data_IF_146621098557
#
_entry.id   IF_146621098557
#
_cell.length_a   1.000
_cell.length_b   1.000
_cell.length_c   1.000
_cell.angle_alpha   90.00
_cell.angle_beta   90.00
_cell.angle_gamma   90.00
#
_symmetry.space_group_name_H-M   'P 1'
#
loop_
_entity.id
_entity.type
_entity.pdbx_description
1 polymer ?
#
# COMPACT_ATOMS: atom_id res chain seq x y z
N UNK A 1 29.30 -2.59 6.36
CA UNK A 1 27.64 -2.99 6.40
C UNK A 1 26.50 -2.22 6.12
N UNK A 2 26.90 -0.72 6.91
CA UNK A 2 25.73 0.62 6.66
C UNK A 2 26.44 1.01 5.40
N UNK A 3 27.67 1.24 4.86
CA UNK A 3 27.68 1.77 3.33
C UNK A 3 27.38 0.87 2.33
N UNK A 4 27.02 -0.54 2.65
CA UNK A 4 26.79 -1.55 1.86
C UNK A 4 24.94 -1.18 1.78
N UNK A 5 24.32 -1.38 2.96
CA UNK A 5 22.95 -1.00 2.89
C UNK A 5 22.76 0.79 2.29
N UNK A 6 23.91 1.56 2.96
CA UNK A 6 23.50 2.79 2.15
C UNK A 6 23.59 3.12 0.48
N UNK A 7 24.49 2.16 0.01
CA UNK A 7 24.74 2.05 -1.48
C UNK A 7 23.20 1.66 -2.50
N UNK A 8 22.87 0.30 -1.64
CA UNK A 8 21.62 -0.18 -1.66
C UNK A 8 20.64 1.00 -1.90
N UNK A 9 20.48 2.08 -0.72
CA UNK A 9 19.63 2.63 -0.86
C UNK A 9 19.18 3.40 -1.67
N UNK A 10 20.61 3.96 -2.26
CA UNK A 10 20.70 5.19 -3.21
C UNK A 10 20.62 4.90 -4.86
N UNK A 11 20.71 3.15 -5.16
CA UNK A 11 20.62 2.28 -6.07
C UNK A 11 19.39 2.17 -6.38
N UNK A 12 18.28 1.70 -5.03
CA UNK A 12 17.13 1.72 -5.72
C UNK A 12 16.26 2.74 -5.55
N UNK A 13 16.81 4.29 -5.00
CA UNK A 13 16.21 5.44 -5.13
C UNK A 13 16.72 6.10 -7.03
N UNK A 14 17.74 5.78 -7.05
CA UNK A 14 18.12 5.54 -8.84
C UNK A 14 16.95 4.94 -9.90
N UNK A 15 17.04 3.59 -9.04
CA UNK A 15 16.10 3.08 -10.22
C UNK A 15 14.64 3.23 -10.38
N UNK A 16 14.01 3.59 -9.22
CA UNK A 16 12.62 4.24 -8.89
C UNK A 16 12.45 5.36 -9.84
N UNK A 17 13.45 6.66 -9.50
CA UNK A 17 13.10 7.84 -10.26
C UNK A 17 13.45 7.08 -11.55
N UNK A 18 14.24 6.57 -12.51
CA UNK A 18 14.43 6.39 -13.95
C UNK A 18 12.88 5.64 -14.48
N UNK A 19 12.18 4.71 -13.33
CA UNK A 19 11.52 3.99 -14.01
C UNK A 19 10.00 5.33 -14.07
N UNK A 20 9.94 6.10 -12.94
CA UNK A 20 9.17 7.33 -12.96
C UNK A 20 9.20 8.64 -13.84
N UNK A 21 10.80 8.51 -14.51
CA UNK A 21 10.21 9.32 -15.68
C UNK A 21 10.24 8.27 -17.13
N UNK A 22 10.27 7.09 -17.18
CA UNK A 22 9.92 6.31 -18.16
C UNK A 22 8.50 6.53 -18.01
N UNK A 23 7.69 6.01 -16.84
CA UNK A 23 6.42 6.00 -17.11
C UNK A 23 6.07 7.86 -17.22
N UNK A 24 6.69 9.01 -16.95
CA UNK A 24 5.86 10.31 -17.37
C UNK A 24 6.20 10.46 -18.98
N UNK A 25 7.56 9.76 -19.68
CA UNK A 25 7.81 9.60 -20.96
C UNK A 25 6.25 9.42 -21.74
N UNK A 26 6.22 7.80 -21.35
CA UNK A 26 5.46 7.12 -21.73
C UNK A 26 3.68 8.13 -21.31
N UNK A 27 3.40 8.47 -20.10
CA UNK A 27 2.00 9.04 -19.95
C UNK A 27 2.14 10.56 -21.07
N UNK A 28 3.47 11.48 -21.01
CA UNK A 28 3.23 12.83 -21.59
C UNK A 28 2.27 12.58 -23.00
N UNK A 29 3.62 11.34 -23.69
CA UNK A 29 3.32 11.27 -24.93
C UNK A 29 2.12 10.24 -25.65
N UNK A 30 1.36 9.78 -24.74
CA UNK A 30 0.23 9.06 -24.89
C UNK A 30 -1.19 10.22 -23.90
N UNK A 31 -1.02 10.74 -24.06
CA UNK A 31 -2.15 11.93 -22.98
C UNK A 31 -3.14 11.42 -23.29
N UNK A 32 -3.82 11.03 -22.03
CA UNK A 32 -5.61 10.18 -21.82
C UNK A 32 -6.29 11.41 -21.50
N UNK A 33 -6.67 12.77 -22.31
CA UNK A 33 -7.43 13.39 -22.44
C UNK A 33 -8.77 12.97 -21.88
N UNK A 34 -9.77 13.68 -20.58
CA UNK A 34 -10.92 13.38 -20.37
C UNK A 34 -11.33 14.62 -21.13
N UNK A 35 -13.10 14.66 -21.99
CA UNK A 35 -13.27 15.93 -22.28
C UNK A 35 -13.70 16.48 -21.01
N UNK A 36 -14.39 15.72 -20.23
CA UNK A 36 -14.43 16.75 -18.36
C UNK A 36 -13.57 15.90 -17.30
N UNK A 37 -14.08 16.87 -16.29
CA UNK A 37 -12.97 16.23 -14.86
C UNK A 37 -13.80 15.57 -13.88
N UNK A 38 -15.19 15.29 -14.64
CA UNK A 38 -15.88 14.04 -14.14
C UNK A 38 -15.52 12.67 -13.81
N UNK A 39 -15.80 11.89 -12.81
CA UNK A 39 -14.91 10.88 -12.25
C UNK A 39 -15.35 9.62 -13.89
N UNK A 40 -16.75 9.76 -14.06
CA UNK A 40 -17.02 8.74 -15.17
C UNK A 40 -16.24 8.90 -16.45
N UNK A 41 -15.86 10.39 -16.70
CA UNK A 41 -15.18 10.51 -17.85
C UNK A 41 -13.62 10.04 -17.94
N UNK A 42 -13.48 10.30 -16.68
CA UNK A 42 -12.02 10.11 -16.18
C UNK A 42 -11.63 8.23 -16.63
N UNK A 43 -13.03 7.71 -16.28
CA UNK A 43 -12.76 6.15 -16.52
C UNK A 43 -12.69 5.87 -17.50
N UNK A 44 -14.06 6.22 -18.12
CA UNK A 44 -13.95 5.98 -19.51
C UNK A 44 -12.74 5.81 -20.52
N UNK A 45 -12.07 7.43 -20.19
CA UNK A 45 -10.98 8.35 -21.19
C UNK A 45 -9.94 6.61 -20.97
N UNK A 46 -9.49 6.13 -19.77
CA UNK A 46 -8.47 5.41 -19.41
C UNK A 46 -9.44 3.98 -20.26
N UNK A 47 -10.30 3.51 -20.22
CA UNK A 47 -10.88 2.46 -20.39
C UNK A 47 -10.37 2.70 -22.40
N UNK A 48 -10.99 3.19 -22.61
CA UNK A 48 -10.58 3.64 -23.98
C UNK A 48 -9.23 4.21 -24.66
N UNK A 49 -8.53 4.22 -23.67
CA UNK A 49 -6.81 4.31 -24.49
C UNK A 49 -6.74 2.69 -23.76
N UNK A 50 -7.15 1.77 -23.13
CA UNK A 50 -6.46 0.49 -22.81
C UNK A 50 -6.79 -0.02 -23.51
N UNK A 51 -7.72 -0.20 -24.55
CA UNK A 51 -8.31 -0.55 -25.62
C UNK A 51 -7.77 -0.23 -26.84
N UNK A 52 -7.44 0.92 -27.05
CA UNK A 52 -6.58 1.32 -28.14
C UNK A 52 -5.51 1.20 -28.51
N UNK A 53 -4.43 1.32 -27.07
CA UNK A 53 -2.79 1.03 -27.16
C UNK A 53 -2.55 -0.08 -25.76
N UNK A 54 -3.20 -1.48 -26.08
CA UNK A 54 -3.31 -2.28 -25.01
C UNK A 54 -2.17 -2.74 -24.07
N UNK A 55 -0.90 -2.83 -25.61
CA UNK A 55 0.54 -3.21 -25.32
C UNK A 55 0.99 -2.06 -24.06
N UNK A 56 0.51 -0.79 -24.17
CA UNK A 56 1.63 0.44 -23.87
C UNK A 56 0.49 0.34 -22.33
N UNK A 57 -0.68 0.20 -22.36
CA UNK A 57 -1.77 0.14 -21.34
C UNK A 57 -1.15 -1.09 -20.28
N UNK A 58 -0.26 -2.10 -20.38
CA UNK A 58 0.03 -2.86 -20.02
C UNK A 58 1.44 -2.93 -19.54
N UNK A 59 2.42 -1.96 -20.51
CA UNK A 59 3.27 -1.85 -20.27
C UNK A 59 3.74 -0.54 -18.95
N UNK A 60 3.06 0.39 -18.92
CA UNK A 60 2.21 1.43 -18.12
C UNK A 60 2.06 0.61 -16.51
N UNK A 61 1.38 -0.14 -16.38
CA UNK A 61 0.84 -1.08 -15.50
C UNK A 61 2.39 -2.31 -15.08
N UNK A 62 2.78 -2.78 -15.69
CA UNK A 62 4.28 -3.09 -15.13
C UNK A 62 5.54 -2.37 -14.57
N UNK A 63 5.42 -0.74 -15.37
CA UNK A 63 6.34 0.34 -14.76
C UNK A 63 5.77 0.10 -13.04
N UNK A 64 4.51 0.17 -13.16
CA UNK A 64 3.76 0.58 -11.95
C UNK A 64 4.15 -0.66 -10.70
N UNK A 65 3.70 -1.29 -11.04
CA UNK A 65 4.05 -2.75 -10.21
C UNK A 65 5.85 -3.17 -10.02
N UNK A 66 6.44 -2.46 -10.89
CA UNK A 66 8.23 -2.39 -10.57
C UNK A 66 8.32 -1.28 -9.37
N UNK A 67 7.83 -0.11 -9.53
CA UNK A 67 7.81 0.89 -8.71
C UNK A 67 7.60 0.32 -7.61
N UNK A 68 6.03 0.07 -7.54
CA UNK A 68 5.85 -0.61 -6.01
C UNK A 68 6.59 -1.59 -5.34
N UNK A 69 7.11 -2.12 -5.80
CA UNK A 69 7.74 -3.48 -5.57
C UNK A 69 9.79 -2.89 -5.03
N UNK A 70 9.77 -2.21 -5.68
CA UNK A 70 11.26 -1.45 -5.68
C UNK A 70 11.25 -0.52 -3.91
N UNK A 71 9.97 0.23 -4.20
CA UNK A 71 9.52 1.00 -2.94
C UNK A 71 9.09 -0.13 -1.50
N UNK A 72 8.82 -1.06 -1.72
CA UNK A 72 8.37 -1.84 -0.31
C UNK A 72 10.30 -2.26 0.07
N UNK A 73 11.13 -2.77 -1.03
CA UNK A 73 12.11 -2.63 -0.66
C UNK A 73 13.63 -1.60 0.05
N UNK A 74 12.93 -0.58 -0.63
CA UNK A 74 13.40 0.62 -0.10
C UNK A 74 13.08 0.89 1.31
N UNK A 75 12.04 1.25 1.58
CA UNK A 75 11.32 0.85 3.10
C UNK A 75 12.03 -0.09 3.88
N UNK A 76 12.24 -1.32 3.42
CA UNK A 76 12.56 -2.78 4.67
C UNK A 76 14.43 -2.39 4.54
N UNK A 77 14.98 -1.64 3.75
CA UNK A 77 16.44 -1.27 3.81
C UNK A 77 16.38 -0.02 4.29
N UNK A 78 15.91 1.02 4.80
CA UNK A 78 15.53 1.98 5.05
C UNK A 78 15.77 1.74 7.01
N UNK A 79 14.92 0.81 7.26
CA UNK A 79 14.09 0.18 8.69
C UNK A 79 15.76 -0.36 8.98
N UNK A 80 16.35 -1.58 8.26
CA UNK A 80 17.41 -2.03 7.99
C UNK A 80 18.49 -0.89 8.35
N UNK A 81 18.47 0.22 7.76
CA UNK A 81 19.87 0.78 7.96
C UNK A 81 20.34 2.19 9.46
N UNK A 82 18.33 2.69 9.79
CA UNK A 82 18.05 2.85 11.03
C UNK A 82 18.79 1.72 12.02
N UNK A 83 18.10 0.62 12.07
CA UNK A 83 18.76 -0.21 13.20
C UNK A 83 19.77 -0.17 13.63
N UNK A 84 20.95 -0.21 12.51
CA UNK A 84 22.04 -0.59 12.45
C UNK A 84 23.02 1.00 13.02
N UNK A 85 22.00 1.73 12.75
CA UNK A 85 22.77 3.72 12.73
C UNK A 85 22.52 3.27 14.52
N UNK A 86 21.50 3.10 14.74
CA UNK A 86 21.39 2.90 16.42
C UNK A 86 22.56 2.37 17.10
N UNK A 87 22.64 0.61 16.81
CA UNK A 87 23.45 0.01 17.44
C UNK A 87 24.84 0.66 17.30
N UNK A 88 25.45 1.31 16.00
CA UNK A 88 26.85 1.32 15.42
C UNK A 88 27.14 3.14 16.13
N UNK A 89 26.21 3.84 16.92
CA UNK A 89 26.51 5.20 17.29
C UNK A 89 26.49 5.03 18.60
N UNK A 90 27.55 6.00 19.20
CA UNK A 90 27.35 6.08 20.57
C UNK A 90 25.99 7.90 20.84
N UNK A 91 24.79 7.09 20.04
CA UNK A 91 23.92 8.79 20.41
C UNK A 91 23.69 8.68 21.91
N UNK A 92 23.37 9.38 22.28
CA UNK A 92 22.76 10.02 23.30
C UNK A 92 21.21 9.17 23.49
N UNK A 93 20.90 8.59 24.50
CA UNK A 93 19.97 7.82 24.85
C UNK A 93 18.67 9.06 24.13
N UNK A 94 18.43 10.01 24.03
CA UNK A 94 17.26 10.65 23.46
C UNK A 94 17.37 10.59 21.95
N UNK A 95 18.46 10.50 20.93
CA UNK A 95 18.45 11.01 19.94
C UNK A 95 17.88 9.30 19.05
N UNK A 96 18.32 7.84 20.17
CA UNK A 96 18.30 6.49 19.45
C UNK A 96 16.81 6.52 19.82
N UNK A 97 15.97 7.30 20.60
CA UNK A 97 14.73 7.13 20.94
C UNK A 97 13.95 7.52 19.83
N UNK A 98 14.28 8.96 19.42
CA UNK A 98 13.67 9.26 18.73
C UNK A 98 13.71 9.54 17.04
N UNK A 99 14.91 8.71 16.70
CA UNK A 99 15.03 7.75 15.45
C UNK A 99 14.37 6.51 15.67
N UNK A 100 14.15 5.89 16.71
CA UNK A 100 13.21 4.41 16.68
C UNK A 100 11.93 4.96 16.58
N UNK A 101 11.77 6.03 17.18
CA UNK A 101 9.94 6.71 17.28
C UNK A 101 10.01 6.87 16.10
N UNK A 102 10.35 7.43 14.49
CA UNK A 102 10.04 7.75 13.37
C UNK A 102 10.12 6.77 12.73
N UNK A 103 10.79 5.42 12.99
CA UNK A 103 10.49 4.57 12.23
C UNK A 103 9.37 3.44 12.59
N UNK A 104 9.24 3.26 14.03
CA UNK A 104 7.78 2.90 14.63
C UNK A 104 6.85 3.78 13.41
N UNK A 105 6.58 4.80 13.71
CA UNK A 105 5.67 5.65 13.40
C UNK A 105 5.15 5.59 11.77
N UNK A 106 6.15 5.21 11.11
CA UNK A 106 6.50 4.72 9.43
C UNK A 106 5.14 3.34 9.76
N UNK A 107 5.78 2.06 10.53
CA UNK A 107 5.07 1.12 10.48
C UNK A 107 3.84 1.09 11.18
N UNK A 108 3.62 2.28 12.18
CA UNK A 108 2.21 2.83 12.99
C UNK A 108 0.98 2.88 11.38
N UNK A 109 1.46 3.67 10.97
CA UNK A 109 0.67 4.34 9.54
C UNK A 109 0.70 3.28 8.58
N UNK A 110 1.46 2.39 8.14
CA UNK A 110 1.51 1.67 7.07
C UNK A 110 0.20 0.38 7.82
N UNK A 111 0.27 -0.02 8.81
CA UNK A 111 -0.69 -0.82 9.70
C UNK A 111 -1.89 -0.38 9.43
N UNK A 112 -2.39 1.02 10.04
CA UNK A 112 -3.27 1.59 9.42
C UNK A 112 -3.95 1.53 8.58
N UNK A 113 -3.28 1.44 7.17
CA UNK A 113 -3.02 1.65 5.95
C UNK A 113 -3.74 0.44 5.46
N UNK A 114 -2.83 -0.72 5.94
CA UNK A 114 -3.51 -2.05 5.28
C UNK A 114 -5.02 -2.53 6.04
N UNK A 115 -5.12 -1.67 7.50
CA UNK A 115 -6.22 -2.30 8.03
C UNK A 115 -7.61 -1.51 7.27
N UNK A 116 -7.59 -0.57 7.06
CA UNK A 116 -8.47 0.38 6.04
C UNK A 116 -8.67 -0.40 4.78
N UNK A 117 -8.12 -0.87 4.17
CA UNK A 117 -8.08 -1.56 2.75
C UNK A 117 -9.09 -3.17 3.32
N UNK A 118 -8.15 -3.83 4.26
CA UNK A 118 -8.71 -4.97 4.75
C UNK A 118 -10.00 -5.08 5.26
N UNK A 119 -9.99 -3.81 6.23
CA UNK A 119 -11.92 -2.96 6.55
C UNK A 119 -12.58 -3.26 5.25
N UNK A 120 -12.19 -2.86 3.79
CA UNK A 120 -12.74 -2.23 2.99
C UNK A 120 -13.28 -3.86 2.29
N UNK A 121 -12.35 -4.74 2.38
CA UNK A 121 -12.32 -6.01 1.31
C UNK A 121 -13.04 -6.93 2.32
N UNK A 122 -13.02 -6.83 3.71
CA UNK A 122 -14.22 -7.84 4.74
C UNK A 122 -15.65 -6.96 4.25
N UNK A 123 -15.83 -5.90 4.34
CA UNK A 123 -17.11 -5.41 3.57
C UNK A 123 -18.17 -5.57 2.64
N UNK A 124 -17.20 -5.92 1.31
CA UNK A 124 -17.32 -6.27 -0.23
C UNK A 124 -17.42 -8.39 0.13
N UNK A 125 -16.70 -8.81 0.78
CA UNK A 125 -16.60 -10.04 0.95
C UNK A 125 -18.26 -10.44 2.03
N UNK A 126 -18.61 -9.63 2.62
CA UNK A 126 -19.77 -9.55 3.80
C UNK A 126 -20.90 -9.23 2.76
N UNK A 127 -20.98 -8.59 1.83
CA UNK A 127 -22.07 -8.10 1.06
C UNK A 127 -22.41 -9.26 -0.34
N UNK A 128 -21.06 -10.10 -0.54
CA UNK A 128 -21.07 -11.06 -1.57
C UNK A 128 -21.51 -11.94 -0.94
N UNK A 129 -21.26 -12.42 0.83
CA UNK A 129 -22.12 -13.78 1.47
C UNK A 129 -23.27 -13.08 1.46
N UNK A 130 -23.46 -12.20 1.86
CA UNK A 130 -25.17 -11.79 2.18
C UNK A 130 -26.36 -12.07 1.01
N UNK A 131 -25.35 -11.91 -0.63
CA UNK A 131 -26.47 -11.76 -1.96
C UNK A 131 -25.96 -13.88 -2.05
N UNK A 132 -24.92 -14.49 -2.06
CA UNK A 132 -24.96 -15.67 -2.11
C UNK A 132 -25.86 -16.36 -0.96
N UNK A 133 -25.89 -16.15 -0.06
CA UNK A 133 -26.34 -16.89 1.26
C UNK A 133 -27.83 -17.70 0.60
N UNK A 134 -28.78 -16.64 0.48
CA UNK A 134 -30.44 -17.47 0.23
C UNK A 134 -30.05 -18.58 -0.40
N UNK A 135 -29.50 -18.27 -1.75
CA UNK A 135 -29.26 -19.68 -2.91
C UNK A 135 -28.28 -20.47 -2.47
N UNK A 136 -27.43 -20.19 -1.87
CA UNK A 136 -26.53 -21.34 -1.24
C UNK A 136 -27.24 -22.24 -0.32
N UNK A 137 -27.82 -21.72 0.80
CA UNK A 137 -29.14 -22.58 1.55
C UNK A 137 -29.80 -22.81 1.12
N UNK A 138 -30.31 -22.52 -0.17
CA UNK A 138 -31.25 -23.53 -1.05
C UNK A 138 -30.65 -25.25 -1.20
N UNK A 139 -29.42 -24.76 -1.98
CA UNK A 139 -28.61 -25.97 -2.33
C UNK A 139 -28.34 -26.70 -1.12
N UNK A 140 -27.07 -26.48 0.07
CA UNK A 140 -26.69 -26.74 1.07
C UNK A 140 -27.28 -26.98 2.01
N UNK A 141 -28.25 -26.26 2.55
CA UNK A 141 -28.63 -26.14 4.27
C UNK A 141 -27.87 -25.16 5.18
N UNK A 142 -27.24 -24.60 4.54
CA UNK A 142 -26.08 -24.45 5.25
C UNK A 142 -25.47 -23.16 5.16
N UNK A 143 -25.01 -22.07 5.84
CA UNK A 143 -24.86 -20.42 5.66
C UNK A 143 -23.12 -21.02 5.26
N UNK A 144 -23.62 -19.74 4.33
CA UNK A 144 -22.36 -19.70 2.95
C UNK A 144 -20.76 -19.19 4.11
N UNK A 145 -21.29 -18.14 4.53
CA UNK A 145 -19.75 -17.83 5.22
C UNK A 145 -20.67 -16.77 6.46
N UNK A 146 -19.77 -17.45 8.04
CA UNK A 146 -20.37 -16.86 9.20
C UNK A 146 -19.12 -15.67 9.77
N UNK A 147 -19.45 -15.15 10.78
CA UNK A 147 -18.61 -14.93 11.72
C UNK A 147 -18.62 -13.35 11.41
N UNK A 148 -19.31 -12.36 10.51
CA UNK A 148 -19.44 -11.39 9.76
C UNK A 148 -19.18 -10.00 11.25
N UNK A 149 -20.29 -10.46 12.30
CA UNK A 149 -20.31 -10.11 13.23
C UNK A 149 -19.35 -9.21 14.29
N UNK A 150 -18.94 -10.05 14.71
CA UNK A 150 -17.33 -10.18 15.60
C UNK A 150 -15.56 -9.56 14.62
N UNK A 151 -16.12 -8.75 13.27
CA UNK A 151 -14.88 -9.09 12.59
C UNK A 151 -14.52 -7.49 12.85
N UNK A 152 -12.90 -7.45 13.42
CA UNK A 152 -12.31 -6.28 13.82
C UNK A 152 -11.13 -6.14 12.73
N UNK A 153 -10.41 -5.13 12.50
CA UNK A 153 -9.45 -5.23 12.15
C UNK A 153 -8.10 -4.00 13.05
N UNK A 154 -7.13 -4.11 13.25
CA UNK A 154 -6.09 -3.24 14.13
C UNK A 154 -6.22 -1.78 13.70
N UNK A 155 -6.08 -1.71 14.82
CA UNK A 155 -5.76 0.46 14.30
C UNK A 155 -4.50 0.67 15.64
N UNK A 156 -3.61 1.14 14.90
CA UNK A 156 -2.85 2.14 16.24
C UNK A 156 -2.91 3.37 15.94
N UNK A 157 -3.37 3.40 17.36
CA UNK A 157 -3.71 5.26 18.30
C UNK A 157 -2.18 5.52 18.74
N UNK A 158 -1.95 7.15 18.71
CA UNK A 158 -0.79 7.50 19.70
C UNK A 158 -1.46 8.71 20.44
N UNK A 159 -1.08 8.12 21.55
CA UNK A 159 -1.70 9.20 22.66
C UNK A 159 -0.52 10.09 23.01
N UNK A 160 -0.01 10.44 22.37
CA UNK A 160 1.56 11.62 22.51
C UNK A 160 2.34 10.48 22.78
N UNK A 161 2.32 10.30 24.32
CA UNK A 161 3.37 9.28 25.37
C UNK A 161 3.71 7.74 24.53
N UNK A 162 2.43 7.30 24.45
CA UNK A 162 2.28 5.93 24.35
C UNK A 162 1.73 5.70 23.19
N UNK A 163 1.82 4.53 22.24
CA UNK A 163 0.82 4.13 21.33
C UNK A 163 0.51 2.72 21.54
N UNK A 164 -0.42 2.66 21.21
CA UNK A 164 -1.61 1.65 21.72
C UNK A 164 -2.09 0.76 20.27
N UNK A 165 -2.43 -0.26 20.20
CA UNK A 165 -3.17 -1.55 19.20
C UNK A 165 -4.58 -1.49 19.93
N UNK A 166 -5.39 -0.65 19.23
CA UNK A 166 -6.88 -1.00 19.47
C UNK A 166 -7.62 -1.80 18.06
N UNK A 167 -8.41 -2.83 18.41
CA UNK A 167 -9.29 -3.55 17.32
C UNK A 167 -10.51 -2.59 17.03
N UNK A 168 -10.69 -2.14 15.82
CA UNK A 168 -11.73 -1.22 15.06
C UNK A 168 -12.64 -2.28 14.91
N UNK A 169 -14.02 -2.07 15.00
CA UNK A 169 -15.13 -3.20 14.21
C UNK A 169 -15.33 -2.33 12.54
N UNK A 170 -15.28 -3.59 12.11
CA UNK A 170 -15.78 -3.10 10.40
C UNK A 170 -17.00 -3.85 10.12
#
# INVERSE_FOLDING_TARGET
MIDQIQAEITTLKSQIQVLQQERSTLTINNVISSEDDSPLAIVEAYRRHARENPQLAVELKGIEDAIAALEIQLQQKQVQLGHWQIESKQLTPQQQLEEAKQVAQVHAQRINQLAAELGTEIRLLKACADRLSPIYWQVYYKPFITGFKTISVPHVRSDGEVWTIVNRIV
#
